data_IF_187346279285
#
_entry.id   IF_187346279285
#
_cell.length_a   1.000
_cell.length_b   1.000
_cell.length_c   1.000
_cell.angle_alpha   90.00
_cell.angle_beta   90.00
_cell.angle_gamma   90.00
#
_symmetry.space_group_name_H-M   'P 1'
#
loop_
_entity.id
_entity.type
_entity.pdbx_description
1 polymer ?
#
# COMPACT_ATOMS: atom_id res chain seq x y z
N UNK A 1 -1.77 -29.58 23.76
CA UNK A 1 -3.57 -29.25 23.31
C UNK A 1 -3.36 -27.92 23.16
N UNK A 2 -2.75 -27.27 21.88
CA UNK A 2 -3.10 -25.37 21.55
C UNK A 2 -4.67 -25.37 21.93
N UNK A 3 -5.33 -24.41 22.23
CA UNK A 3 -6.35 -24.27 21.70
C UNK A 3 -6.32 -23.53 20.71
N UNK A 4 -6.64 -23.30 20.00
CA UNK A 4 -7.35 -22.56 18.72
C UNK A 4 -8.75 -21.05 19.47
N UNK A 5 -8.13 -19.91 19.63
CA UNK A 5 -9.12 -19.25 20.29
C UNK A 5 -9.88 -19.30 18.71
N UNK A 6 -11.42 -19.06 19.35
CA UNK A 6 -12.16 -19.03 17.94
C UNK A 6 -12.28 -17.67 17.54
N UNK A 7 -12.24 -16.95 16.65
CA UNK A 7 -12.63 -15.26 16.14
C UNK A 7 -13.70 -15.14 14.94
N UNK A 8 -14.27 -14.38 15.44
CA UNK A 8 -15.53 -14.28 14.55
C UNK A 8 -15.59 -12.35 13.83
N UNK A 9 -15.20 -13.01 12.60
CA UNK A 9 -15.25 -11.52 11.75
C UNK A 9 -16.51 -10.44 11.63
N UNK A 10 -16.65 -9.60 11.73
CA UNK A 10 -17.94 -8.64 10.98
C UNK A 10 -17.38 -7.67 10.08
N UNK A 11 -18.08 -7.75 8.83
CA UNK A 11 -17.46 -7.16 7.84
C UNK A 11 -18.48 -6.01 7.58
N UNK A 12 -18.18 -4.66 7.22
CA UNK A 12 -18.48 -3.51 6.14
C UNK A 12 -19.57 -4.13 5.15
N UNK A 13 -20.37 -3.28 3.91
CA UNK A 13 -20.56 -3.30 2.76
C UNK A 13 -19.40 -3.44 1.66
N UNK A 14 -18.19 -2.95 2.26
CA UNK A 14 -17.31 -3.04 1.23
C UNK A 14 -16.25 -4.16 1.93
N UNK A 15 -16.76 -5.06 2.68
CA UNK A 15 -15.88 -6.23 2.79
C UNK A 15 -14.47 -5.68 4.39
N UNK A 16 -14.64 -4.50 4.41
CA UNK A 16 -13.98 -4.85 5.48
C UNK A 16 -14.39 -4.98 6.79
N UNK A 17 -12.83 -5.12 7.43
CA UNK A 17 -12.91 -6.10 8.85
C UNK A 17 -13.50 -4.73 9.91
N UNK A 18 -14.86 -4.85 10.90
CA UNK A 18 -15.41 -3.45 11.41
C UNK A 18 -15.55 -4.06 12.15
N UNK A 19 -15.20 -5.53 13.33
CA UNK A 19 -15.12 -5.63 14.03
C UNK A 19 -14.51 -7.34 14.14
N UNK A 20 -14.03 -7.24 15.67
CA UNK A 20 -13.76 -9.19 15.48
C UNK A 20 -14.01 -9.43 17.24
N UNK A 21 -14.93 -10.56 17.33
CA UNK A 21 -15.45 -11.19 18.52
C UNK A 21 -14.06 -12.05 18.95
N UNK A 22 -13.60 -12.21 19.81
CA UNK A 22 -12.51 -13.12 20.59
C UNK A 22 -12.72 -13.81 21.63
N UNK A 23 -12.75 -15.42 21.18
CA UNK A 23 -12.97 -16.61 22.32
C UNK A 23 -11.98 -17.19 22.92
N UNK A 24 -11.27 -16.10 24.01
CA UNK A 24 -10.44 -17.04 24.92
C UNK A 24 -8.94 -16.14 24.00
N UNK A 25 -9.29 -14.86 23.74
CA UNK A 25 -8.22 -13.97 23.37
C UNK A 25 -7.06 -14.00 24.33
N UNK A 26 -5.70 -13.59 23.79
CA UNK A 26 -4.55 -12.91 24.12
C UNK A 26 -4.62 -11.65 25.38
N UNK A 27 -4.12 -11.73 26.40
CA UNK A 27 -4.20 -10.55 27.14
C UNK A 27 -5.59 -10.42 27.69
N UNK A 28 -6.64 -11.49 27.35
CA UNK A 28 -8.23 -11.20 27.77
C UNK A 28 -9.02 -10.46 27.40
N UNK A 29 -8.58 -9.74 26.04
CA UNK A 29 -9.60 -9.18 25.01
C UNK A 29 -10.26 -10.15 24.20
N UNK A 30 -11.53 -9.75 24.31
CA UNK A 30 -13.10 -10.54 23.76
C UNK A 30 -13.55 -9.65 22.63
N UNK A 31 -13.15 -8.20 22.28
CA UNK A 31 -13.70 -7.83 21.26
C UNK A 31 -12.59 -6.44 20.81
N UNK A 32 -12.09 -6.50 19.62
CA UNK A 32 -12.13 -5.13 19.06
C UNK A 32 -13.03 -4.77 17.58
N UNK A 33 -13.15 -3.66 17.73
CA UNK A 33 -13.79 -2.59 16.74
C UNK A 33 -12.78 -1.76 16.17
N UNK A 34 -12.85 -1.38 14.54
CA UNK A 34 -11.92 -1.24 14.24
C UNK A 34 -13.36 0.36 13.55
N UNK A 35 -12.53 1.55 12.89
CA UNK A 35 -12.60 2.50 12.68
C UNK A 35 -11.73 3.04 11.33
N UNK A 36 -12.39 3.50 10.10
CA UNK A 36 -11.80 3.55 8.70
C UNK A 36 -11.86 5.02 8.23
N UNK A 37 -11.15 5.88 7.64
CA UNK A 37 -11.26 6.86 6.90
C UNK A 37 -12.12 6.56 5.75
N UNK A 38 -12.50 8.16 4.77
CA UNK A 38 -13.12 7.88 3.59
C UNK A 38 -11.65 6.92 2.58
N UNK A 39 -10.75 6.69 3.13
CA UNK A 39 -9.70 6.61 2.13
C UNK A 39 -9.02 5.59 2.58
N UNK A 40 -10.33 4.48 3.08
CA UNK A 40 -10.24 3.04 3.86
C UNK A 40 -8.85 3.13 4.84
N UNK A 41 -8.48 3.90 5.60
CA UNK A 41 -7.06 3.70 6.08
C UNK A 41 -7.70 3.58 7.71
N UNK A 42 -7.32 2.82 8.46
CA UNK A 42 -7.46 2.56 9.81
C UNK A 42 -7.23 3.71 10.74
N UNK A 43 -8.00 4.66 11.56
CA UNK A 43 -7.52 5.92 12.30
C UNK A 43 -8.09 5.47 13.50
N UNK A 44 -8.65 4.73 13.74
CA UNK A 44 -9.24 4.05 15.60
C UNK A 44 -9.38 2.69 15.63
N UNK A 45 -9.19 1.69 16.86
CA UNK A 45 -9.52 0.59 17.03
C UNK A 45 -9.22 0.54 18.51
N UNK A 46 -10.89 0.01 19.51
CA UNK A 46 -10.95 -0.15 20.12
C UNK A 46 -11.19 -1.31 21.10
N UNK A 47 -10.67 -1.83 22.25
CA UNK A 47 -10.43 -3.03 22.51
C UNK A 47 -11.23 -3.13 24.13
N UNK A 48 -12.07 -4.16 23.94
CA UNK A 48 -12.84 -4.77 25.14
C UNK A 48 -12.20 -5.72 26.15
N UNK A 49 -11.89 -6.06 27.08
CA UNK A 49 -11.72 -7.06 27.80
C UNK A 49 -12.53 -7.70 28.40
N UNK A 50 -12.92 -9.07 28.78
CA UNK A 50 -13.26 -9.99 29.34
C UNK A 50 -14.31 -9.13 30.81
N UNK A 51 -15.20 -8.91 31.15
CA UNK A 51 -15.43 -8.31 32.36
C UNK A 51 -15.99 -9.09 33.46
N UNK A 52 -15.68 -9.25 34.61
CA UNK A 52 -15.90 -10.62 35.65
C UNK A 52 -16.83 -10.83 35.52
N UNK A 53 -17.98 -9.85 35.40
CA UNK A 53 -19.62 -9.75 36.00
C UNK A 53 -20.66 -10.35 34.76
N UNK A 54 -20.18 -10.18 33.85
CA UNK A 54 -21.54 -10.47 33.14
C UNK A 54 -21.27 -11.77 31.98
N UNK A 55 -22.15 -13.18 32.32
CA UNK A 55 -22.55 -14.21 31.11
C UNK A 55 -23.34 -13.27 30.04
N UNK A 56 -24.17 -12.13 29.86
CA UNK A 56 -24.39 -11.97 28.76
C UNK A 56 -22.98 -10.06 28.10
N UNK A 57 -22.70 -9.99 27.05
CA UNK A 57 -21.60 -9.00 27.05
C UNK A 57 -22.73 -7.99 25.98
N UNK A 58 -23.01 -6.87 26.38
CA UNK A 58 -23.33 -5.70 25.56
C UNK A 58 -22.29 -5.15 25.35
N UNK A 59 -21.22 -5.17 24.05
CA UNK A 59 -20.29 -4.50 24.71
C UNK A 59 -20.12 -2.81 24.60
N UNK A 60 -21.60 -2.57 23.66
CA UNK A 60 -22.11 -1.20 23.49
C UNK A 60 -22.77 -0.04 24.90
N UNK A 61 -22.76 -0.72 26.06
CA UNK A 61 -23.19 -0.27 27.18
C UNK A 61 -22.00 0.24 27.77
N UNK A 62 -21.00 -0.24 28.03
CA UNK A 62 -19.36 0.00 28.23
C UNK A 62 -17.89 0.66 27.85
N UNK A 63 -17.28 1.43 28.16
CA UNK A 63 -16.59 1.96 27.42
C UNK A 63 -15.04 0.70 26.94
N UNK A 64 -14.52 1.44 26.28
CA UNK A 64 -13.05 0.36 25.66
C UNK A 64 -12.63 0.51 26.91
N UNK A 65 -11.72 -0.76 26.82
CA UNK A 65 -10.89 -1.02 27.88
C UNK A 65 -9.41 -0.39 27.41
N UNK A 66 -9.16 -0.29 26.17
CA UNK A 66 -7.74 0.79 25.56
C UNK A 66 -8.46 1.07 24.25
N UNK A 67 -7.81 2.50 23.93
CA UNK A 67 -7.91 2.70 22.54
C UNK A 67 -7.13 3.12 21.85
N UNK A 68 -7.09 2.84 20.66
CA UNK A 68 -5.59 3.35 20.01
C UNK A 68 -6.37 4.59 18.49
N UNK A 69 -5.21 5.39 18.72
CA UNK A 69 -5.66 6.15 17.22
C UNK A 69 -4.66 6.33 16.69
N UNK A 70 -4.50 6.29 15.00
CA UNK A 70 -3.54 6.24 13.91
C UNK A 70 -3.64 7.35 13.02
N UNK A 71 -2.32 8.12 13.01
CA UNK A 71 -2.28 9.18 12.05
C UNK A 71 -1.34 8.78 10.93
N UNK A 72 -1.99 9.55 9.69
CA UNK A 72 -1.36 9.02 8.49
C UNK A 72 -0.56 10.16 7.84
N UNK A 73 0.29 9.92 6.21
CA UNK A 73 0.60 10.51 5.40
C UNK A 73 0.44 9.80 4.25
N UNK A 74 -0.54 10.45 3.26
CA UNK A 74 -1.00 9.64 2.27
C UNK A 74 -1.61 8.06 3.07
N UNK A 75 -1.19 7.00 2.51
CA UNK A 75 -1.14 5.50 2.59
C UNK A 75 0.12 4.92 3.68
N UNK A 76 1.23 6.21 4.45
CA UNK A 76 1.67 5.77 5.07
C UNK A 76 1.33 5.66 7.19
N UNK A 77 1.04 4.94 7.60
CA UNK A 77 0.78 5.02 9.02
C UNK A 77 1.96 6.08 9.80
N UNK A 78 2.04 6.86 10.26
CA UNK A 78 2.93 7.90 10.52
C UNK A 78 3.00 7.93 11.63
N UNK A 79 1.90 7.76 12.83
CA UNK A 79 1.85 7.45 14.37
C UNK A 79 0.76 6.39 14.81
N UNK A 80 1.16 6.30 15.89
CA UNK A 80 0.11 5.55 17.08
C UNK A 80 0.28 6.26 18.44
N UNK A 81 -0.89 6.46 18.96
CA UNK A 81 -0.99 6.75 20.17
C UNK A 81 -2.13 5.79 21.03
N UNK A 82 -1.95 5.51 21.92
CA UNK A 82 -2.84 4.35 23.31
C UNK A 82 -3.21 4.99 24.47
N UNK A 83 -4.42 5.07 24.39
CA UNK A 83 -5.27 5.40 25.70
C UNK A 83 -4.69 4.60 27.14
N UNK A 84 -4.14 3.73 27.01
CA UNK A 84 -2.78 2.61 28.02
C UNK A 84 -1.58 3.71 28.83
N UNK A 85 -1.42 4.59 27.35
CA UNK A 85 -0.34 5.34 27.77
C UNK A 85 -0.78 6.98 26.76
N UNK A 86 -1.62 7.47 28.15
CA UNK A 86 -2.57 9.12 27.18
C UNK A 86 -1.27 9.64 26.64
N UNK A 87 0.22 9.91 27.62
CA UNK A 87 0.64 11.26 27.67
C UNK A 87 2.22 10.51 26.50
N UNK A 88 2.06 9.52 25.66
CA UNK A 88 2.80 8.87 24.47
C UNK A 88 2.16 8.68 23.18
N UNK A 89 2.85 9.61 22.55
CA UNK A 89 2.71 9.71 20.94
C UNK A 89 3.91 9.32 20.10
N UNK A 90 3.49 7.71 19.48
CA UNK A 90 4.71 7.10 18.59
C UNK A 90 4.71 7.62 17.36
N UNK A 91 5.93 7.80 16.82
CA UNK A 91 5.82 8.05 15.63
C UNK A 91 6.70 6.98 14.57
N UNK A 92 6.46 6.97 13.17
CA UNK A 92 7.02 6.28 12.44
C UNK A 92 7.69 7.11 11.29
N UNK A 93 8.96 7.31 11.49
CA UNK A 93 9.99 7.22 10.13
C UNK A 93 10.08 6.12 9.34
N UNK A 94 9.96 6.85 7.95
CA UNK A 94 10.22 6.15 6.41
C UNK A 94 10.94 6.38 6.01
N UNK A 95 11.65 5.56 5.01
CA UNK A 95 12.84 5.81 4.00
C UNK A 95 11.80 6.65 2.51
N UNK A 96 12.66 7.65 1.82
CA UNK A 96 12.07 8.08 0.81
C UNK A 96 11.22 7.18 0.12
N UNK A 97 10.06 7.38 -0.39
CA UNK A 97 9.03 7.10 -1.10
C UNK A 97 8.72 5.11 -0.90
N UNK A 98 9.17 5.04 0.02
CA UNK A 98 9.46 3.48 0.99
C UNK A 98 8.03 3.36 2.06
N UNK A 99 7.94 1.74 2.18
CA UNK A 99 7.20 1.98 3.56
C UNK A 99 8.17 1.20 4.46
N UNK A 100 9.49 0.82 4.24
CA UNK A 100 10.32 0.31 4.95
C UNK A 100 10.77 1.55 6.22
N UNK A 101 10.48 0.88 7.43
CA UNK A 101 10.97 1.74 8.57
C UNK A 101 12.27 2.19 9.20
N UNK A 102 12.65 3.59 8.58
CA UNK A 102 14.01 3.76 9.10
C UNK A 102 14.08 3.83 11.02
N UNK A 103 13.14 4.40 11.40
CA UNK A 103 13.21 5.04 13.32
C UNK A 103 11.61 5.13 13.65
N UNK A 104 11.47 4.62 14.99
CA UNK A 104 10.98 4.85 15.69
C UNK A 104 11.15 6.15 17.22
N UNK A 105 9.93 7.03 16.59
CA UNK A 105 10.50 8.01 17.80
C UNK A 105 9.30 7.72 18.79
N UNK A 106 9.34 7.63 19.97
CA UNK A 106 8.56 8.11 21.19
C UNK A 106 8.49 9.48 21.75
N UNK A 107 7.35 10.50 21.68
CA UNK A 107 7.42 11.58 22.32
C UNK A 107 6.56 11.03 23.44
N UNK A 108 7.02 11.86 24.81
CA UNK A 108 6.06 11.35 26.21
C UNK A 108 5.82 13.19 26.36
N UNK A 109 4.50 13.54 26.40
CA UNK A 109 4.22 14.96 26.16
C UNK A 109 3.90 15.04 27.93
N UNK A 110 4.73 14.82 28.89
CA UNK A 110 4.24 15.09 30.63
C UNK A 110 5.03 16.38 30.47
N UNK A 111 3.66 17.19 30.86
CA UNK A 111 3.94 18.39 31.51
C UNK A 111 5.29 18.74 32.55
N UNK A 112 5.39 17.58 33.30
CA UNK A 112 6.34 17.56 34.12
C UNK A 112 7.67 17.39 33.77
N UNK A 113 7.99 16.56 32.66
CA UNK A 113 8.93 15.52 32.42
C UNK A 113 8.87 15.13 31.00
N UNK A 114 8.68 16.12 29.86
CA UNK A 114 8.65 16.00 28.16
C UNK A 114 10.10 15.00 27.77
N UNK A 115 10.39 14.05 27.26
CA UNK A 115 10.85 12.99 27.02
C UNK A 115 10.60 12.49 25.37
N UNK A 116 11.61 12.19 24.65
CA UNK A 116 11.77 12.51 23.40
C UNK A 116 12.45 10.81 23.44
N UNK A 117 12.63 9.64 22.86
CA UNK A 117 13.16 8.50 22.65
C UNK A 117 13.39 8.07 20.55
N UNK A 118 14.38 7.92 20.07
CA UNK A 118 14.93 7.82 19.16
C UNK A 118 15.13 6.19 19.11
N UNK A 119 14.39 4.99 18.13
CA UNK A 119 15.04 4.26 17.77
C UNK A 119 15.16 4.25 16.48
N UNK A 120 16.46 3.21 16.20
CA UNK A 120 16.71 2.92 14.76
C UNK A 120 16.35 1.89 14.56
N UNK A 121 15.40 1.73 13.33
CA UNK A 121 15.20 0.70 12.91
C UNK A 121 15.41 -0.54 11.50
N UNK A 122 16.28 -1.62 12.26
CA UNK A 122 16.74 -2.71 11.26
C UNK A 122 16.29 -3.54 10.71
N UNK A 123 15.93 -3.28 9.43
CA UNK A 123 14.76 -4.15 8.70
C UNK A 123 15.69 -5.47 7.38
N UNK A 124 14.92 -6.51 7.14
CA UNK A 124 15.34 -7.13 6.19
C UNK A 124 15.20 -6.32 4.77
N UNK A 125 15.19 -7.22 3.95
CA UNK A 125 15.35 -6.74 2.56
C UNK A 125 13.50 -6.86 1.75
N UNK A 126 12.82 -7.69 2.80
CA UNK A 126 11.22 -7.02 2.30
C UNK A 126 11.00 -6.10 3.11
N UNK A 127 11.84 -5.16 4.19
CA UNK A 127 10.97 -3.88 5.07
C UNK A 127 10.31 -4.70 6.46
N UNK A 128 10.68 -5.84 7.06
CA UNK A 128 10.08 -6.29 7.80
C UNK A 128 11.28 -6.32 9.62
N UNK A 129 11.23 -5.30 10.14
CA UNK A 129 12.19 -4.79 11.46
C UNK A 129 12.43 -6.14 11.91
N UNK A 130 13.79 -6.57 11.80
CA UNK A 130 14.45 -7.38 12.95
C UNK A 130 14.85 -6.96 14.14
N UNK A 131 15.33 -5.66 14.09
CA UNK A 131 16.05 -4.96 15.43
C UNK A 131 15.75 -3.72 15.77
N UNK A 132 16.01 -2.79 16.67
CA UNK A 132 15.34 -1.87 17.12
C UNK A 132 16.84 -1.13 18.42
N UNK A 133 17.91 -0.63 17.64
CA UNK A 133 18.99 0.20 18.36
C UNK A 133 18.22 1.88 18.90
N UNK A 134 19.33 1.99 20.07
CA UNK A 134 19.04 3.20 20.85
C UNK A 134 20.22 4.37 19.68
N UNK A 135 20.36 5.56 20.29
CA UNK A 135 21.10 6.70 20.23
C UNK A 135 23.17 6.30 20.19
N UNK A 136 22.98 5.21 21.10
CA UNK A 136 24.12 4.73 21.77
C UNK A 136 24.55 3.33 20.58
N UNK A 137 23.82 3.02 20.08
CA UNK A 137 24.01 1.49 19.01
C UNK A 137 23.68 0.45 19.67
N UNK A 138 22.76 0.46 21.16
CA UNK A 138 22.84 -0.73 21.49
C UNK A 138 21.62 -0.59 21.19
N UNK A 139 21.33 -2.59 20.66
CA UNK A 139 20.18 -3.13 20.99
C UNK A 139 18.95 -3.33 21.59
N UNK A 140 17.99 -2.52 21.60
CA UNK A 140 16.83 -2.38 22.36
C UNK A 140 15.83 -3.35 22.26
N UNK A 141 15.66 -3.79 21.19
CA UNK A 141 14.67 -4.88 20.89
C UNK A 141 14.81 -5.90 20.01
N UNK A 142 14.72 -6.83 19.59
CA UNK A 142 15.41 -7.88 18.52
C UNK A 142 13.85 -9.21 18.44
N UNK A 143 13.83 -9.23 17.24
CA UNK A 143 12.37 -10.23 16.56
C UNK A 143 13.08 -10.76 15.59
N UNK A 144 12.73 -12.35 15.83
CA UNK A 144 12.57 -13.70 14.75
C UNK A 144 11.61 -13.74 14.16
N UNK A 145 11.34 -14.42 13.18
CA UNK A 145 10.42 -14.58 12.41
C UNK A 145 10.40 -15.72 11.63
N UNK A 146 9.09 -16.27 11.40
CA UNK A 146 9.14 -17.20 9.99
C UNK A 146 8.86 -16.63 8.69
N UNK A 147 9.00 -17.16 7.28
CA UNK A 147 9.54 -16.74 6.42
C UNK A 147 7.85 -15.90 6.24
N UNK A 148 6.74 -16.17 6.65
CA UNK A 148 5.62 -15.68 6.46
C UNK A 148 5.59 -14.00 7.36
N UNK A 149 6.19 -13.72 8.30
CA UNK A 149 6.36 -12.54 8.62
C UNK A 149 5.55 -13.00 10.52
N UNK A 150 5.38 -14.41 10.80
CA UNK A 150 5.12 -14.30 12.05
C UNK A 150 6.03 -14.11 12.81
N UNK A 151 5.41 -13.44 13.76
CA UNK A 151 7.02 -13.16 15.10
C UNK A 151 7.03 -14.63 16.39
N UNK A 152 7.96 -15.20 15.61
CA UNK A 152 8.37 -16.75 16.99
C UNK A 152 9.07 -16.18 17.85
N UNK A 153 9.86 -15.49 18.16
CA UNK A 153 10.27 -14.43 19.48
C UNK A 153 11.10 -13.35 19.31
N UNK A 154 10.66 -12.60 20.69
CA UNK A 154 11.68 -11.40 20.85
C UNK A 154 12.31 -11.04 21.82
N UNK A 155 12.88 -10.45 22.27
CA UNK A 155 14.04 -10.44 23.11
C UNK A 155 13.94 -8.61 22.90
N UNK A 156 14.32 -8.31 24.22
CA UNK A 156 14.27 -7.34 24.58
C UNK A 156 16.04 -6.76 25.96
N UNK A 157 17.12 -6.86 25.34
CA UNK A 157 18.23 -6.99 26.05
C UNK A 157 18.29 -5.90 27.32
N UNK A 158 17.81 -4.49 26.57
CA UNK A 158 17.52 -3.32 27.79
C UNK A 158 16.48 -3.47 28.45
N UNK A 159 16.30 -2.85 29.50
CA UNK A 159 15.25 -2.23 30.04
C UNK A 159 14.15 -0.91 29.89
N UNK A 160 14.75 -0.11 29.11
CA UNK A 160 14.95 0.85 28.53
C UNK A 160 13.60 1.26 27.06
N UNK A 161 13.40 0.05 26.51
CA UNK A 161 12.54 0.06 25.57
C UNK A 161 11.03 -1.28 25.80
N UNK A 162 10.26 -0.45 26.56
CA UNK A 162 9.44 -1.40 27.22
C UNK A 162 7.90 -1.98 26.21
N UNK A 163 8.07 -1.26 25.05
CA UNK A 163 6.72 -0.73 24.50
C UNK A 163 6.40 -1.62 23.00
N UNK A 164 5.47 -2.40 22.63
CA UNK A 164 5.53 -3.32 21.54
C UNK A 164 5.94 -2.60 20.08
N UNK A 165 6.39 -3.77 19.76
CA UNK A 165 7.15 -3.55 17.58
C UNK A 165 6.13 -3.87 17.56
N UNK A 166 5.01 -2.71 16.77
CA UNK A 166 3.66 -3.13 15.89
C UNK A 166 3.71 -3.42 14.85
N UNK A 167 5.16 -2.59 13.99
CA UNK A 167 5.40 -2.75 12.50
C UNK A 167 5.86 -4.21 11.83
N UNK A 168 5.01 -4.56 10.89
CA UNK A 168 5.99 -5.86 10.29
C UNK A 168 6.00 -5.97 8.83
N UNK A 169 5.70 -6.23 8.03
CA UNK A 169 5.93 -6.31 6.67
C UNK A 169 5.59 -5.37 6.05
N UNK A 170 6.00 -4.19 5.00
CA UNK A 170 5.90 -2.85 4.14
C UNK A 170 4.20 -2.80 4.59
N UNK A 171 3.95 -1.57 5.10
CA UNK A 171 2.37 -1.01 5.11
C UNK A 171 1.76 -2.09 6.11
N UNK A 172 2.09 -3.05 6.64
CA UNK A 172 1.21 -3.95 8.34
C UNK A 172 1.66 -3.77 9.70
N UNK A 173 0.62 -3.38 10.25
CA UNK A 173 0.71 -3.00 12.02
C UNK A 173 0.01 -4.44 12.36
N UNK A 174 0.97 -5.35 13.42
CA UNK A 174 0.54 -6.22 14.04
C UNK A 174 -0.64 -5.72 15.23
N UNK A 175 -1.54 -6.19 15.21
CA UNK A 175 -2.73 -6.73 16.34
C UNK A 175 -2.69 -7.76 17.22
N UNK A 176 -2.11 -7.05 18.39
CA UNK A 176 -2.25 -8.05 19.23
C UNK A 176 -3.08 -8.67 19.89
N UNK A 177 -4.37 -8.55 19.88
CA UNK A 177 -5.51 -9.21 20.34
C UNK A 177 -5.93 -10.27 19.34
N UNK A 178 -5.93 -9.92 18.08
CA UNK A 178 -6.28 -11.14 17.09
C UNK A 178 -5.32 -12.04 16.70
N UNK A 179 -4.00 -11.25 16.61
CA UNK A 179 -2.99 -11.91 16.28
C UNK A 179 -2.54 -11.36 14.29
N UNK A 180 -2.94 -11.15 13.80
CA UNK A 180 -3.15 -10.40 12.72
C UNK A 180 -2.80 -9.26 12.11
N UNK A 181 -2.18 -9.29 10.96
CA UNK A 181 -1.51 -7.47 10.98
C UNK A 181 -2.68 -7.03 9.89
N UNK A 182 -3.05 -5.56 10.38
CA UNK A 182 -3.64 -4.58 9.50
C UNK A 182 -2.86 -4.14 8.05
N UNK A 183 -2.95 -4.48 7.32
CA UNK A 183 -2.46 -3.96 5.63
C UNK A 183 -3.67 -3.38 4.65
N UNK A 184 -3.94 -2.47 5.65
CA UNK A 184 -4.78 -0.73 4.79
C UNK A 184 -5.79 -1.73 4.60
N UNK A 185 -6.42 -2.47 3.49
CA UNK A 185 -7.76 -2.77 2.87
C UNK A 185 -8.01 -4.50 3.19
N UNK A 186 -7.03 -5.40 3.48
CA UNK A 186 -6.97 -6.41 4.46
C UNK A 186 -6.40 -6.96 4.99
N UNK A 187 -6.19 -7.98 6.22
CA UNK A 187 -5.71 -8.62 7.17
C UNK A 187 -5.58 -9.71 6.64
N UNK A 188 -4.11 -9.76 7.29
CA UNK A 188 -3.14 -10.51 7.02
C UNK A 188 -2.87 -11.95 8.39
N UNK A 189 -2.87 -12.72 7.63
CA UNK A 189 -3.07 -14.09 8.72
C UNK A 189 -1.58 -14.30 9.00
N UNK A 190 -0.32 -14.43 9.36
CA UNK A 190 1.05 -14.67 9.15
C UNK A 190 1.22 -16.39 9.60
N UNK A 191 0.53 -16.58 10.25
CA UNK A 191 -0.05 -18.10 10.96
C UNK A 191 0.20 -18.72 9.93
N UNK A 192 -0.77 -18.09 8.86
CA UNK A 192 -1.57 -19.04 7.25
C UNK A 192 -1.00 -18.71 5.75
N UNK A 193 -0.15 -17.50 6.28
CA UNK A 193 0.64 -17.05 5.12
C UNK A 193 -0.18 -16.19 3.93
N UNK A 194 -1.58 -15.74 4.49
CA UNK A 194 -2.14 -15.29 3.45
C UNK A 194 -3.41 -14.31 4.22
N UNK A 195 -4.03 -13.29 3.29
CA UNK A 195 -5.20 -13.03 3.56
C UNK A 195 -6.48 -13.27 4.48
N UNK A 196 -7.06 -12.95 5.11
CA UNK A 196 -7.97 -13.21 5.97
C UNK A 196 -9.57 -12.78 4.83
N UNK A 197 -9.35 -11.87 4.06
CA UNK A 197 -10.49 -11.28 3.22
C UNK A 197 -10.01 -11.63 1.43
N UNK A 198 -11.01 -11.58 0.51
CA UNK A 198 -10.36 -11.56 -0.62
C UNK A 198 -9.85 -10.30 -1.05
N UNK A 199 -8.95 -10.67 -2.30
CA UNK A 199 -8.65 -9.26 -2.95
C UNK A 199 -9.58 -7.89 -3.54
N UNK A 200 -9.61 -6.93 -2.99
CA UNK A 200 -10.80 -5.68 -3.07
C UNK A 200 -10.66 -5.98 -4.70
N UNK A 201 -9.16 -5.80 -5.27
CA UNK A 201 -9.44 -5.68 -6.74
C UNK A 201 -9.52 -6.91 -7.52
N UNK A 202 -10.28 -8.31 -6.95
CA UNK A 202 -10.38 -9.39 -7.33
C UNK A 202 -9.18 -10.19 -7.94
N UNK A 203 -9.93 -10.42 -9.57
CA UNK A 203 -8.73 -11.22 -10.53
C UNK A 203 -7.73 -10.84 -10.96
N UNK A 204 -7.88 -8.94 -10.27
CA UNK A 204 -6.62 -8.41 -10.70
C UNK A 204 -5.20 -8.27 -9.98
N UNK A 205 -5.61 -8.99 -9.08
CA UNK A 205 -4.63 -9.05 -7.98
C UNK A 205 -4.07 -10.81 -8.43
N UNK A 206 -4.48 -11.72 -9.01
CA UNK A 206 -4.22 -12.98 -9.07
C UNK A 206 -4.86 -13.72 -9.00
N UNK A 207 -4.94 -15.24 -9.32
CA UNK A 207 -5.91 -16.00 -9.50
C UNK A 207 -6.56 -16.45 -7.56
N UNK A 208 -5.27 -16.80 -7.29
CA UNK A 208 -5.55 -16.90 -5.61
C UNK A 208 -5.97 -15.17 -4.71
N UNK A 209 -7.52 -15.67 -4.74
CA UNK A 209 -7.64 -14.03 -3.80
C UNK A 209 -7.37 -13.61 -2.64
N UNK A 210 -6.64 -14.73 -2.09
CA UNK A 210 -6.17 -15.02 -0.30
C UNK A 210 -4.54 -14.78 -0.40
N UNK A 211 -4.06 -14.41 -1.81
CA UNK A 211 -2.66 -14.60 -1.36
C UNK A 211 -1.90 -13.25 -1.13
N UNK A 212 -0.61 -13.54 -0.09
CA UNK A 212 -0.20 -12.32 0.01
C UNK A 212 1.10 -11.51 -0.99
N UNK A 213 1.72 -12.73 -1.20
CA UNK A 213 2.75 -13.25 -2.64
C UNK A 213 3.18 -14.30 -2.64
N UNK A 214 3.73 -14.24 -4.21
CA UNK A 214 4.51 -15.58 -4.48
C UNK A 214 5.81 -16.17 -3.56
N UNK A 215 6.31 -14.82 -3.25
CA UNK A 215 7.61 -14.95 -2.01
C UNK A 215 7.44 -13.59 -1.01
N UNK A 216 7.09 -14.21 0.36
CA UNK A 216 6.86 -12.96 0.92
C UNK A 216 8.64 -11.84 1.80
N UNK A 217 9.87 -13.69 1.48
CA UNK A 217 10.82 -12.52 1.19
C UNK A 217 11.83 -11.08 0.28
N UNK A 218 10.47 -11.33 -0.91
CA UNK A 218 11.31 -9.94 -1.89
C UNK A 218 10.05 -9.71 -2.17
N UNK A 219 8.90 -9.55 -2.05
CA UNK A 219 7.98 -9.39 -2.71
C UNK A 219 6.82 -8.56 -1.27
N UNK A 220 6.98 -7.58 -1.64
CA UNK A 220 5.66 -6.91 -0.44
C UNK A 220 4.91 -6.21 -1.37
N UNK A 221 3.44 -6.42 -0.34
CA UNK A 221 2.36 -5.48 -0.55
C UNK A 221 1.81 -4.34 -0.09
N UNK A 222 2.04 -3.17 0.21
CA UNK A 222 2.05 -2.49 1.42
C UNK A 222 0.66 -2.10 1.57
N UNK A 223 -0.25 -1.88 0.49
CA UNK A 223 -1.62 -1.78 0.99
C UNK A 223 -2.58 -2.97 1.53
N UNK A 224 -2.40 -4.22 0.83
CA UNK A 224 -3.71 -5.58 1.00
C UNK A 224 -3.77 -5.50 -0.57
N UNK A 225 -3.43 -4.75 -1.82
CA UNK A 225 -4.37 -4.78 -2.97
C UNK A 225 -3.30 -5.54 -3.83
N UNK A 226 -2.45 -5.54 -4.31
CA UNK A 226 -1.21 -6.64 -5.19
C UNK A 226 0.05 -6.47 -4.20
N UNK A 227 0.91 -7.83 -4.49
CA UNK A 227 1.97 -8.16 -4.34
C UNK A 227 2.92 -7.68 -5.62
N UNK A 228 3.82 -7.42 -5.31
CA UNK A 228 4.77 -6.85 -6.79
C UNK A 228 6.40 -7.18 -5.60
N UNK A 229 7.75 -7.38 -6.96
CA UNK A 229 8.91 -7.54 -6.39
C UNK A 229 9.03 -6.24 -5.65
N UNK A 230 9.81 -6.52 -4.48
CA UNK A 230 10.90 -4.96 -4.60
C UNK A 230 11.09 -4.51 -5.23
N UNK A 231 10.78 -3.66 -5.81
CA UNK A 231 11.33 -2.89 -7.09
C UNK A 231 12.54 -1.76 -6.40
N UNK A 232 13.48 -1.70 -7.38
CA UNK A 232 14.93 -1.11 -6.52
C UNK A 232 15.36 -0.07 -7.75
N UNK A 233 15.05 -0.95 -9.33
CA UNK A 233 16.12 0.04 -10.27
C UNK A 233 15.28 0.24 -11.49
N UNK A 234 15.06 0.92 -12.11
CA UNK A 234 14.63 1.54 -13.57
C UNK A 234 14.26 0.28 -13.99
N UNK A 235 15.16 -0.82 -14.34
CA UNK A 235 15.19 -2.10 -15.12
C UNK A 235 14.02 -3.12 -14.30
N UNK A 236 14.38 -3.15 -13.16
CA UNK A 236 13.09 -3.89 -12.27
C UNK A 236 11.46 -3.18 -12.70
N UNK A 237 11.51 -2.26 -12.72
CA UNK A 237 9.96 -1.24 -12.99
C UNK A 237 10.01 -1.70 -14.34
N UNK A 238 10.48 -1.45 -15.55
CA UNK A 238 9.87 -1.94 -16.44
C UNK A 238 9.68 -2.96 -16.71
N UNK A 239 10.47 -4.22 -16.41
CA UNK A 239 9.78 -6.21 -16.17
C UNK A 239 8.75 -6.15 -15.55
N UNK A 240 8.55 -5.26 -14.55
CA UNK A 240 6.86 -5.53 -13.77
C UNK A 240 6.24 -4.73 -14.66
N UNK A 241 6.46 -3.50 -15.69
CA UNK A 241 5.57 -2.85 -15.75
C UNK A 241 5.21 -3.63 -17.37
N UNK A 242 5.71 -4.62 -18.11
CA UNK A 242 5.96 -5.78 -19.24
C UNK A 242 4.96 -6.64 -18.41
N UNK A 243 5.53 -7.31 -17.27
CA UNK A 243 4.31 -8.39 -16.67
C UNK A 243 2.99 -8.09 -16.43
N UNK A 244 2.30 -6.39 -15.76
CA UNK A 244 1.51 -5.86 -16.19
C UNK A 244 0.94 -6.04 -17.28
N UNK A 245 1.50 -5.21 -18.29
CA UNK A 245 0.76 -5.39 -19.84
C UNK A 245 0.46 -6.70 -20.03
N UNK A 246 1.51 -7.76 -19.86
CA UNK A 246 0.60 -9.35 -20.25
C UNK A 246 0.27 -10.02 -20.26
N UNK A 247 -0.41 -9.38 -18.51
CA UNK A 247 -1.91 -10.03 -17.86
C UNK A 247 -2.71 -9.43 -17.87
N UNK A 248 -2.41 -7.61 -18.21
CA UNK A 248 -3.75 -6.76 -17.74
C UNK A 248 -4.03 -6.00 -19.65
N UNK A 249 -2.90 -6.26 -20.47
CA UNK A 249 -3.25 -5.44 -21.03
C UNK A 249 -4.07 -6.34 -22.59
N UNK A 250 -4.66 -4.96 -23.32
CA UNK A 250 -5.56 -5.69 -24.37
C UNK A 250 -4.50 -6.09 -25.42
N UNK A 251 -5.19 -6.96 -26.04
CA UNK A 251 -4.10 -7.20 -27.23
C UNK A 251 -2.88 -6.35 -28.07
N UNK A 252 -3.55 -5.08 -28.19
CA UNK A 252 -2.90 -4.11 -28.99
C UNK A 252 -2.13 -3.16 -27.84
N UNK A 253 -1.90 -3.37 -26.96
CA UNK A 253 -1.71 -2.29 -25.49
C UNK A 253 -0.30 -1.72 -25.89
N UNK A 254 -0.24 -0.65 -25.66
CA UNK A 254 1.03 0.06 -26.24
C UNK A 254 1.71 1.60 -25.30
N UNK A 255 1.25 1.15 -24.12
CA UNK A 255 1.56 1.85 -22.90
C UNK A 255 3.15 2.02 -22.67
N UNK A 256 4.09 0.90 -22.88
CA UNK A 256 5.16 1.14 -22.83
C UNK A 256 6.06 1.51 -23.64
N UNK A 257 5.37 0.99 -24.83
CA UNK A 257 6.09 1.35 -26.55
C UNK A 257 5.78 2.73 -26.88
N UNK A 258 4.55 3.03 -26.68
CA UNK A 258 4.47 4.67 -26.95
C UNK A 258 4.39 5.96 -25.91
N UNK A 259 4.36 5.71 -25.03
CA UNK A 259 4.31 6.44 -23.35
C UNK A 259 5.24 6.11 -22.54
N UNK A 260 6.13 5.04 -22.89
CA UNK A 260 7.15 4.44 -21.44
C UNK A 260 8.53 5.50 -21.32
N UNK A 261 8.43 5.36 -20.48
CA UNK A 261 9.85 6.29 -19.81
C UNK A 261 11.30 5.86 -21.14
N UNK A 262 11.10 4.54 -21.19
CA UNK A 262 12.20 4.93 -22.43
C UNK A 262 11.92 5.73 -23.74
N UNK A 263 10.69 6.18 -24.21
CA UNK A 263 10.60 7.18 -25.12
C UNK A 263 11.57 8.67 -25.43
N UNK A 264 11.80 9.12 -26.55
CA UNK A 264 12.23 10.19 -26.01
C UNK A 264 11.30 11.15 -25.81
N UNK A 265 11.63 12.60 -26.21
CA UNK A 265 11.03 13.86 -25.91
C UNK A 265 11.05 14.25 -27.50
N UNK A 266 11.89 13.92 -28.34
CA UNK A 266 11.70 13.94 -29.85
C UNK A 266 10.57 13.37 -30.56
N UNK A 267 10.47 11.88 -29.94
CA UNK A 267 9.74 10.91 -30.42
C UNK A 267 8.15 11.55 -29.93
N UNK A 268 8.11 12.00 -28.68
CA UNK A 268 6.79 12.74 -28.41
C UNK A 268 6.29 14.19 -29.40
N UNK A 269 7.47 14.43 -29.40
CA UNK A 269 7.33 15.80 -30.14
C UNK A 269 6.84 15.49 -31.59
N UNK A 270 7.25 14.57 -32.35
CA UNK A 270 6.90 13.99 -33.72
C UNK A 270 5.70 13.54 -33.54
N UNK A 271 5.38 12.92 -32.41
CA UNK A 271 4.03 12.18 -32.59
C UNK A 271 2.86 13.71 -32.64
N UNK A 272 3.06 14.53 -31.62
CA UNK A 272 2.52 15.42 -31.38
C UNK A 272 1.94 16.17 -32.64
N UNK A 273 2.93 16.28 -33.29
CA UNK A 273 3.44 16.67 -34.59
C UNK A 273 2.27 16.30 -35.82
N UNK A 274 2.41 15.44 -35.93
CA UNK A 274 2.14 14.19 -37.43
C UNK A 274 1.23 13.36 -36.95
N UNK A 275 0.74 13.11 -35.31
CA UNK A 275 -0.14 11.91 -35.27
C UNK A 275 0.13 10.15 -35.68
N UNK A 276 1.55 10.09 -35.64
CA UNK A 276 2.09 8.93 -36.15
C UNK A 276 2.66 8.16 -34.87
N UNK A 277 2.97 7.47 -34.97
CA UNK A 277 3.34 6.37 -33.38
C UNK A 277 5.47 6.39 -34.06
N UNK A 278 5.89 6.64 -32.52
CA UNK A 278 7.64 7.23 -33.02
C UNK A 278 8.22 5.45 -33.20
N UNK A 279 7.32 4.27 -32.70
CA UNK A 279 7.63 2.78 -33.25
C UNK A 279 7.68 2.04 -34.55
N UNK A 280 6.91 3.20 -35.47
CA UNK A 280 6.65 2.78 -36.50
C UNK A 280 5.75 1.21 -36.96
N UNK A 281 5.44 0.70 -35.97
CA UNK A 281 4.28 -0.65 -36.25
C UNK A 281 2.91 -0.27 -36.62
N UNK A 282 2.45 0.94 -36.42
CA UNK A 282 1.27 1.02 -36.62
C UNK A 282 1.24 2.73 -37.62
N UNK A 283 1.39 2.78 -38.75
CA UNK A 283 1.03 3.52 -39.46
C UNK A 283 -0.24 3.69 -39.58
N UNK A 284 -1.20 3.81 -38.48
CA UNK A 284 -2.40 4.19 -39.34
C UNK A 284 -2.30 5.70 -39.60
N UNK A 285 -2.45 5.52 -40.97
CA UNK A 285 -2.44 6.91 -41.73
C UNK A 285 -3.58 7.25 -41.55
N UNK A 286 -4.04 7.42 -40.30
CA UNK A 286 -5.45 8.47 -40.68
C UNK A 286 -5.64 9.79 -41.55
N UNK A 287 -6.03 9.90 -43.10
CA UNK A 287 -5.71 10.60 -44.06
C UNK A 287 -6.67 11.52 -42.48
N UNK A 288 -5.68 12.91 -42.70
CA UNK A 288 -6.22 14.22 -41.63
C UNK A 288 -6.96 15.04 -42.59
N UNK A 289 -6.54 14.96 -44.04
CA UNK A 289 -7.83 15.71 -44.75
C UNK A 289 -9.44 14.81 -44.72
N UNK A 290 -9.89 13.59 -44.19
CA UNK A 290 -11.02 12.96 -44.55
C UNK A 290 -11.36 12.82 -42.72
N UNK A 291 -10.79 13.17 -41.73
CA UNK A 291 -11.40 13.12 -40.31
C UNK A 291 -11.22 14.21 -39.45
N UNK A 292 -10.92 15.24 -40.11
CA UNK A 292 -10.91 16.41 -39.64
C UNK A 292 -9.94 16.40 -38.16
N UNK A 293 -8.83 15.76 -38.00
CA UNK A 293 -8.90 15.87 -36.11
C UNK A 293 -7.24 16.29 -36.02
N UNK A 294 -7.01 17.14 -35.27
CA UNK A 294 -5.86 17.59 -34.95
C UNK A 294 -4.92 16.01 -34.61
N UNK A 295 -3.80 15.85 -34.53
CA UNK A 295 -2.81 15.46 -33.69
C UNK A 295 -3.10 15.67 -32.18
N UNK A 296 -3.08 14.27 -31.47
CA UNK A 296 -3.32 14.56 -30.16
C UNK A 296 -2.02 14.94 -29.20
N UNK A 297 -2.41 15.45 -28.04
CA UNK A 297 -1.11 15.42 -27.54
C UNK A 297 -0.18 14.39 -26.94
N UNK A 298 0.53 14.33 -27.05
CA UNK A 298 1.95 13.02 -26.69
C UNK A 298 2.76 13.15 -25.53
N UNK A 299 3.03 12.28 -24.66
CA UNK A 299 3.78 12.43 -23.42
C UNK A 299 4.43 11.05 -23.26
N UNK A 300 5.44 11.51 -22.27
CA UNK A 300 5.86 9.91 -21.80
C UNK A 300 5.88 10.27 -20.68
N UNK A 301 6.05 8.76 -19.86
CA UNK A 301 6.62 9.06 -18.20
C UNK A 301 8.05 9.37 -17.96
N UNK A 302 8.24 10.32 -17.02
CA UNK A 302 9.59 10.75 -16.69
C UNK A 302 10.24 9.72 -16.27
N UNK A 303 9.51 8.41 -15.40
CA UNK A 303 10.08 6.76 -14.99
C UNK A 303 9.59 6.02 -15.61
N UNK A 304 10.02 4.75 -14.98
CA UNK A 304 9.49 2.94 -15.68
C UNK A 304 8.62 3.21 -13.77
N UNK A 305 9.04 3.73 -13.01
CA UNK A 305 8.09 3.71 -10.97
C UNK A 305 7.46 4.60 -11.76
N UNK A 306 7.64 5.97 -12.09
CA UNK A 306 6.29 6.65 -12.67
C UNK A 306 5.19 6.24 -13.35
N UNK A 307 5.69 5.97 -14.26
CA UNK A 307 4.45 4.57 -15.23
C UNK A 307 3.84 3.22 -14.49
N UNK A 308 4.84 2.60 -13.44
CA UNK A 308 4.54 1.54 -13.04
C UNK A 308 3.36 1.88 -11.87
N UNK A 309 3.67 3.20 -11.18
CA UNK A 309 2.73 3.52 -10.31
C UNK A 309 1.48 3.97 -10.57
N UNK A 310 1.62 5.04 -11.86
CA UNK A 310 0.14 5.17 -13.01
C UNK A 310 -0.15 3.83 -12.85
N UNK A 311 0.19 2.98 -13.59
CA UNK A 311 -0.71 1.33 -14.52
C UNK A 311 -1.27 0.84 -13.21
N UNK A 312 -0.54 0.77 -11.75
CA UNK A 312 -1.04 -0.12 -10.95
C UNK A 312 -2.36 1.24 -10.07
N UNK A 313 -2.39 2.27 -10.43
CA UNK A 313 -3.54 2.94 -9.72
C UNK A 313 -4.74 2.93 -10.92
N UNK A 314 -4.65 3.11 -12.06
CA UNK A 314 -5.50 2.82 -12.81
C UNK A 314 -6.56 1.63 -13.20
N UNK A 315 -5.40 0.43 -12.87
CA UNK A 315 -5.76 -1.14 -12.73
C UNK A 315 -7.04 -1.21 -12.13
N UNK A 316 -6.90 -0.41 -11.05
CA UNK A 316 -8.21 -1.04 -10.08
C UNK A 316 -9.85 -0.23 -10.54
N UNK A 317 -9.72 0.58 -11.73
CA UNK A 317 -10.74 0.77 -12.31
C UNK A 317 -11.01 -0.44 -13.71
N UNK A 318 -10.40 -1.34 -13.64
CA UNK A 318 -10.67 -2.26 -14.51
C UNK A 318 -12.00 -2.76 -14.86
N UNK A 319 -12.48 -3.16 -15.88
CA UNK A 319 -13.90 -2.78 -16.04
C UNK A 319 -15.06 -1.88 -16.45
N UNK A 320 -14.22 -0.75 -16.37
CA UNK A 320 -14.70 0.36 -16.54
C UNK A 320 -14.36 0.92 -18.32
N UNK A 321 -15.81 0.86 -18.64
CA UNK A 321 -15.78 0.97 -19.96
C UNK A 321 -15.24 3.05 -20.73
N UNK A 322 -15.33 3.65 -19.74
CA UNK A 322 -14.90 4.75 -19.80
C UNK A 322 -13.29 5.43 -19.95
N UNK A 323 -12.90 6.30 -20.36
CA UNK A 323 -11.84 6.88 -19.99
C UNK A 323 -11.67 7.35 -18.48
N UNK A 324 -10.66 6.75 -17.56
CA UNK A 324 -10.23 6.81 -16.16
C UNK A 324 -9.18 7.93 -16.33
N UNK A 325 -9.60 9.18 -15.71
CA UNK A 325 -8.10 10.31 -15.28
C UNK A 325 -8.20 10.44 -13.85
N UNK A 326 -6.83 10.23 -13.53
CA UNK A 326 -6.57 10.08 -11.86
C UNK A 326 -4.99 11.41 -12.08
N UNK A 327 -5.15 12.25 -10.88
CA UNK A 327 -4.05 13.24 -10.62
C UNK A 327 -3.27 12.38 -9.40
N UNK A 328 -1.89 12.07 -10.23
CA UNK A 328 -0.78 11.64 -9.48
C UNK A 328 -0.29 11.95 -7.78
N UNK A 329 -0.98 13.63 -7.92
CA UNK A 329 -0.72 14.64 -6.86
C UNK A 329 0.95 15.03 -7.04
N UNK A 330 1.89 14.59 -7.85
CA UNK A 330 3.54 14.90 -8.15
C UNK A 330 3.09 14.73 -10.01
N UNK A 331 4.31 15.61 -10.92
CA UNK A 331 4.22 15.29 -12.09
C UNK A 331 5.37 14.11 -12.04
N UNK A 332 4.41 13.37 -13.40
CA UNK A 332 4.30 12.14 -13.58
C UNK A 332 4.93 11.62 -15.22
N UNK A 333 4.76 12.91 -15.94
CA UNK A 333 4.89 12.84 -17.29
C UNK A 333 5.14 14.13 -17.98
N UNK A 334 5.72 14.03 -19.23
CA UNK A 334 6.22 15.31 -19.96
C UNK A 334 6.02 15.23 -21.03
N UNK A 335 5.46 16.36 -22.05
CA UNK A 335 5.77 16.02 -23.36
C UNK A 335 5.07 17.45 -23.70
N UNK A 336 4.30 17.22 -25.16
CA UNK A 336 4.17 17.96 -26.31
C UNK A 336 2.53 18.03 -26.36
N UNK A 337 1.78 18.97 -26.24
CA UNK A 337 0.25 19.38 -27.05
C UNK A 337 0.06 19.13 -28.33
N UNK A 338 -1.16 19.17 -28.86
CA UNK A 338 -1.15 19.07 -30.21
C UNK A 338 -0.62 20.14 -31.26
N UNK A 339 -0.20 19.28 -31.98
CA UNK A 339 0.52 20.30 -33.06
C UNK A 339 2.25 20.11 -32.63
N UNK A 340 2.95 19.90 -31.65
CA UNK A 340 4.14 19.96 -31.40
C UNK A 340 4.85 21.01 -30.62
N UNK A 341 4.23 21.97 -30.48
CA UNK A 341 5.09 23.98 -30.40
C UNK A 341 5.27 23.78 -28.91
N UNK A 342 4.03 23.23 -27.72
CA UNK A 342 4.22 23.55 -26.36
C UNK A 342 4.24 22.12 -25.94
N UNK A 343 5.61 22.85 -25.54
CA UNK A 343 6.16 21.65 -24.10
C UNK A 343 5.35 21.83 -22.45
N UNK A 344 4.95 20.59 -22.06
CA UNK A 344 4.75 20.44 -20.63
C UNK A 344 4.81 19.61 -19.91
N UNK A 345 4.26 19.56 -18.75
CA UNK A 345 4.67 18.64 -17.41
C UNK A 345 2.82 18.33 -16.56
N UNK A 346 2.81 16.93 -16.52
CA UNK A 346 1.62 17.20 -16.20
C UNK A 346 1.82 16.03 -14.74
N UNK A 347 1.09 16.15 -13.73
CA UNK A 347 0.54 14.92 -12.41
C UNK A 347 -0.76 14.22 -12.94
N UNK A 348 -1.22 14.73 -14.25
CA UNK A 348 -2.22 13.89 -14.49
C UNK A 348 -2.35 13.08 -15.65
N UNK A 349 -2.56 11.59 -15.86
CA UNK A 349 -2.47 10.97 -15.89
C UNK A 349 -3.79 10.41 -16.80
N UNK A 350 -4.31 9.75 -18.24
CA UNK A 350 -5.73 9.03 -18.41
C UNK A 350 -4.92 7.75 -19.21
N UNK A 351 -6.20 6.70 -18.89
CA UNK A 351 -6.19 5.46 -19.35
C UNK A 351 -7.50 5.03 -19.68
N UNK A 352 -7.11 4.18 -20.71
CA UNK A 352 -8.20 3.34 -21.75
C UNK A 352 -8.48 2.32 -21.46
N UNK A 353 -9.36 1.66 -20.87
CA UNK A 353 -10.25 0.03 -21.22
C UNK A 353 -10.69 -0.83 -22.28
N UNK A 354 -10.33 -1.52 -22.78
CA UNK A 354 -11.50 -2.19 -23.55
C UNK A 354 -12.58 -3.01 -23.20
N UNK A 355 -13.50 -3.16 -23.80
CA UNK A 355 -14.62 -4.08 -23.49
C UNK A 355 -14.62 -5.02 -22.32
N UNK A 356 -13.93 -6.01 -22.27
CA UNK A 356 -13.57 -7.22 -21.31
C UNK A 356 -12.39 -6.22 -20.11
N UNK A 357 -12.24 -4.89 -20.12
CA UNK A 357 -11.65 -4.36 -18.77
C UNK A 357 -10.42 -4.93 -18.80
N UNK A 358 -9.40 -4.52 -19.90
CA UNK A 358 -8.28 -4.87 -20.51
C UNK A 358 -7.54 -3.20 -21.18
N UNK A 359 -6.12 -3.13 -20.33
CA UNK A 359 -6.04 -1.68 -20.37
C UNK A 359 -5.34 -2.02 -22.06
N UNK A 360 -5.93 -0.81 -22.66
CA UNK A 360 -5.55 -0.53 -23.90
C UNK A 360 -4.17 1.08 -23.62
N UNK A 361 -4.03 1.54 -23.25
CA UNK A 361 -3.13 2.77 -22.95
C UNK A 361 -3.25 3.58 -22.01
N UNK A 362 -2.04 4.06 -21.50
CA UNK A 362 -1.99 5.55 -20.17
C UNK A 362 -1.22 5.98 -20.86
N UNK A 363 -1.30 7.43 -20.38
CA UNK A 363 -0.92 8.21 -20.89
C UNK A 363 -0.90 9.92 -19.97
N UNK A 364 0.39 10.85 -19.67
CA UNK A 364 0.05 11.96 -19.53
C UNK A 364 -0.76 12.93 -20.12
N UNK A 365 -1.85 13.42 -19.24
CA UNK A 365 -2.32 14.78 -19.71
C UNK A 365 -1.92 15.50 -19.98
N UNK A 366 -1.57 16.56 -21.13
CA UNK A 366 -1.03 17.96 -20.89
C UNK A 366 -2.72 18.89 -21.12
#
# INVERSE_FOLDING_TARGET
>A
KGSSSGQRYHYDSDHCIIAVDIDQGPLGYQRAEYRYDILGRRIEKRLWKASAIANTVTYHQHEPDEVYSFGWVGMRLVSEHSSAAPHTTVYHAYNDQSYTPLARIECTDNPLNPQRAIYYTHSSLSGLPEALTNSDGEIVWQGQYSAWGHLQRQTRPTSTFNREQNLRFQGQYFDKETGLHYNTFRYYAPDLGRFTQQDPIGLAGGINLYAYAPNPLTWVDPWGWSCGPKLKTEADYKKAIQNLESQHGALNAHGLRRHGAGTTLEQQQYRARTGNSPDNHYTIVLDRKTLGRSAPSSTRFLSYKDQYDAISQVLKYAGSNKAIDIDMGRIVAEGYQSGGRIYGSTSKIRAYFDANGKLITIFGIL
#
